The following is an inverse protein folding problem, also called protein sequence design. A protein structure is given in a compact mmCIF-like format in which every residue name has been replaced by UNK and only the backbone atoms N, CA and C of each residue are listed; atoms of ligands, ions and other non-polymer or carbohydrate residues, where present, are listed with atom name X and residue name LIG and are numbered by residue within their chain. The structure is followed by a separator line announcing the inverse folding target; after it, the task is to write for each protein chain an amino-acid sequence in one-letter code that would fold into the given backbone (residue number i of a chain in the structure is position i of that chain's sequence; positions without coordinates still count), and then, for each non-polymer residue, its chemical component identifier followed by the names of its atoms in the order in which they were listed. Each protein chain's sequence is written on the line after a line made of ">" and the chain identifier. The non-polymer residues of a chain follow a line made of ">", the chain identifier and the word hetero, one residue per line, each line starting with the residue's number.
data_IF_266777672512
#
_entry.id   IF_266777672512
#
_cell.length_a   1.000
_cell.length_b   1.000
_cell.length_c   1.000
_cell.angle_alpha   90.00
_cell.angle_beta   90.00
_cell.angle_gamma   90.00
#
_symmetry.space_group_name_H-M   'P 1'
#
loop_
_entity.id
_entity.type
_entity.pdbx_description
1 polymer ?
#
# COMPACT_ATOMS: atom_id res chain seq x y z
N UNK A 1 -18.88 9.64 -15.02
CA UNK A 1 -18.34 10.88 -14.87
C UNK A 1 -17.43 10.40 -14.02
N UNK A 2 -17.71 9.20 -13.24
CA UNK A 2 -16.21 9.18 -11.54
C UNK A 2 -15.16 8.51 -12.66
N UNK A 3 -15.08 7.65 -13.61
CA UNK A 3 -14.13 7.22 -14.30
C UNK A 3 -13.17 8.68 -14.87
N UNK A 4 -13.66 9.66 -15.67
CA UNK A 4 -13.11 10.30 -16.57
C UNK A 4 -12.17 11.26 -15.14
N UNK A 5 -13.18 11.36 -14.16
CA UNK A 5 -12.18 12.06 -12.79
C UNK A 5 -11.71 11.53 -12.26
N UNK A 6 -11.24 10.64 -12.52
CA UNK A 6 -10.45 9.37 -11.66
C UNK A 6 -9.09 9.65 -12.58
N UNK A 7 -9.52 9.61 -13.73
CA UNK A 7 -8.29 9.66 -15.06
C UNK A 7 -7.88 10.95 -14.78
N UNK A 8 -8.60 11.82 -14.48
CA UNK A 8 -8.00 13.11 -14.92
C UNK A 8 -6.77 13.78 -13.04
N UNK A 9 -7.58 13.04 -12.28
CA UNK A 9 -6.82 12.87 -11.07
C UNK A 9 -5.56 12.10 -11.07
N UNK A 10 -5.87 11.13 -11.77
CA UNK A 10 -4.15 10.15 -11.71
C UNK A 10 -3.33 10.46 -12.62
N UNK A 11 -3.79 12.25 -13.67
CA UNK A 11 -2.86 12.14 -14.79
C UNK A 11 -1.77 12.76 -14.34
N UNK A 12 -1.41 13.58 -13.27
CA UNK A 12 0.03 13.60 -13.16
C UNK A 12 1.13 12.75 -12.77
N UNK A 13 0.87 11.59 -12.01
CA UNK A 13 1.64 10.56 -11.33
C UNK A 13 2.22 9.73 -12.57
N UNK A 14 0.89 9.27 -13.65
CA UNK A 14 2.83 8.82 -14.81
C UNK A 14 3.37 9.83 -15.70
N UNK A 15 3.02 10.95 -15.12
CA UNK A 15 3.81 11.92 -16.06
C UNK A 15 5.37 11.94 -14.99
N UNK A 16 5.14 12.06 -13.44
CA UNK A 16 5.96 12.44 -12.77
C UNK A 16 7.15 10.88 -12.43
N UNK A 17 6.63 10.02 -12.47
CA UNK A 17 6.86 8.54 -12.84
C UNK A 17 8.01 8.42 -14.15
N UNK A 18 7.44 8.90 -15.31
CA UNK A 18 8.18 8.91 -16.61
C UNK A 18 9.17 9.89 -15.87
N UNK A 19 9.17 11.26 -15.49
CA UNK A 19 10.23 12.39 -15.40
C UNK A 19 11.34 11.72 -14.36
N UNK A 20 10.99 11.00 -13.34
CA UNK A 20 12.00 10.41 -12.42
C UNK A 20 12.92 8.96 -12.95
N UNK A 21 12.21 8.47 -13.86
CA UNK A 21 12.78 7.15 -14.71
C UNK A 21 13.77 7.69 -15.78
N UNK A 22 13.00 8.18 -16.52
CA UNK A 22 13.32 9.16 -17.86
C UNK A 22 13.79 10.42 -18.09
N UNK A 23 14.90 11.04 -16.95
CA UNK A 23 14.82 12.65 -17.18
C UNK A 23 15.43 12.97 -18.29
N UNK A 24 16.16 11.73 -19.25
CA UNK A 24 17.43 12.26 -20.04
C UNK A 24 16.59 12.57 -21.43
N UNK A 25 15.59 11.35 -21.21
CA UNK A 25 14.11 11.42 -22.62
C UNK A 25 13.29 12.55 -22.58
N UNK A 26 13.20 13.18 -21.46
CA UNK A 26 12.69 14.26 -20.99
C UNK A 26 13.18 15.39 -21.63
N UNK A 27 14.89 15.91 -21.15
CA UNK A 27 15.74 16.62 -21.48
C UNK A 27 16.09 16.88 -23.15
N UNK A 28 16.03 15.49 -23.93
CA UNK A 28 15.98 15.61 -24.74
C UNK A 28 14.45 15.88 -25.94
N UNK A 29 13.28 15.58 -25.34
CA UNK A 29 11.94 16.23 -25.61
C UNK A 29 11.71 17.46 -25.53
N UNK A 30 12.57 18.08 -24.64
CA UNK A 30 12.39 19.80 -24.45
C UNK A 30 13.27 20.40 -25.33
N UNK A 31 13.90 19.80 -25.85
CA UNK A 31 15.02 20.35 -27.28
C UNK A 31 15.98 20.93 -26.65
N UNK A 32 17.18 21.88 -27.61
CA UNK A 32 18.17 22.44 -27.42
C UNK A 32 17.95 24.14 -26.90
N UNK A 33 18.06 24.72 -26.17
CA UNK A 33 18.37 26.06 -25.58
C UNK A 33 16.78 26.23 -24.55
N UNK A 34 16.14 25.17 -24.20
CA UNK A 34 15.19 25.15 -23.59
C UNK A 34 15.28 24.51 -22.13
N UNK A 35 14.85 25.27 -20.95
CA UNK A 35 15.12 25.17 -19.75
C UNK A 35 13.77 23.62 -19.44
N UNK A 36 14.16 22.63 -19.25
CA UNK A 36 13.25 21.35 -19.20
C UNK A 36 12.41 21.58 -17.52
N UNK A 37 12.86 22.49 -16.40
CA UNK A 37 12.26 22.37 -15.60
C UNK A 37 11.41 23.55 -15.76
N UNK A 38 11.30 24.19 -16.60
CA UNK A 38 10.07 25.49 -17.20
C UNK A 38 8.99 24.73 -17.72
N UNK A 39 9.48 24.32 -18.69
CA UNK A 39 8.05 23.00 -19.74
C UNK A 39 7.81 22.37 -18.94
N UNK A 40 8.61 21.75 -17.93
CA UNK A 40 7.92 20.49 -16.54
C UNK A 40 7.18 21.15 -15.89
N UNK A 41 7.43 22.73 -15.41
CA UNK A 41 6.43 23.52 -14.71
C UNK A 41 4.98 23.98 -15.56
N UNK A 42 5.33 24.20 -16.65
CA UNK A 42 3.78 23.99 -17.57
C UNK A 42 3.27 23.05 -17.76
N UNK A 43 3.81 21.95 -17.78
CA UNK A 43 2.83 21.04 -18.19
C UNK A 43 2.17 19.92 -16.75
N UNK A 44 3.04 20.64 -15.63
CA UNK A 44 2.76 20.41 -14.06
C UNK A 44 1.18 20.84 -14.13
N UNK A 45 1.36 22.72 -14.32
CA UNK A 45 0.46 23.22 -13.79
C UNK A 45 -0.93 22.88 -15.03
N UNK A 46 -0.78 22.72 -16.00
CA UNK A 46 -1.96 22.16 -16.49
C UNK A 46 -2.64 20.81 -16.56
N UNK A 47 -1.69 19.92 -16.16
CA UNK A 47 -1.92 18.79 -15.21
C UNK A 47 -2.86 18.88 -13.89
N UNK A 48 -2.60 19.97 -12.89
CA UNK A 48 -3.16 20.34 -11.84
C UNK A 48 -4.61 21.45 -12.27
N UNK A 49 -4.65 22.06 -13.35
CA UNK A 49 -5.80 22.63 -13.74
C UNK A 49 -6.57 20.88 -13.93
N UNK A 50 -5.86 20.14 -14.57
CA UNK A 50 -6.81 18.93 -15.53
C UNK A 50 -7.56 18.29 -13.84
N UNK A 51 -6.96 18.21 -12.85
CA UNK A 51 -7.04 17.44 -11.56
C UNK A 51 -8.20 18.39 -10.89
N UNK A 52 -7.49 19.66 -10.71
CA UNK A 52 -8.67 20.92 -10.08
C UNK A 52 -10.08 20.75 -10.85
N UNK A 53 -10.42 20.30 -11.88
CA UNK A 53 -11.02 20.37 -12.70
C UNK A 53 -12.01 19.01 -12.50
N UNK A 54 -11.44 18.36 -12.87
CA UNK A 54 -11.93 16.95 -12.77
C UNK A 54 -12.71 16.38 -11.02
N UNK A 55 -11.98 17.24 -10.03
CA UNK A 55 -12.41 17.36 -8.52
C UNK A 55 -13.87 18.18 -8.72
N UNK A 56 -13.62 19.41 -9.16
CA UNK A 56 -15.02 19.86 -9.23
C UNK A 56 -16.09 19.64 -9.53
N UNK A 57 -15.80 18.81 -11.11
CA UNK A 57 -16.93 18.06 -11.48
C UNK A 57 -17.53 16.88 -10.73
N UNK A 58 -16.55 16.55 -9.76
CA UNK A 58 -17.54 15.22 -8.53
C UNK A 58 -17.73 15.64 -7.13
N UNK A 59 -17.80 17.30 -7.24
CA UNK A 59 -17.73 17.85 -5.74
C UNK A 59 -18.90 18.02 -5.60
N UNK A 60 -19.49 17.92 -4.10
CA UNK A 60 -20.32 18.57 -4.13
C UNK A 60 -19.80 20.02 -3.08
N UNK A 61 -20.68 20.86 -3.34
CA UNK A 61 -20.20 22.42 -2.84
C UNK A 61 -21.30 22.35 -1.99
N UNK A 62 -20.73 22.59 -0.19
CA UNK A 62 -21.54 22.92 0.84
C UNK A 62 -20.44 24.44 1.00
N UNK A 63 -21.52 25.31 1.85
CA UNK A 63 -21.91 26.39 2.05
C UNK A 63 -21.94 26.86 3.58
N UNK A 64 -20.82 26.97 4.74
CA UNK A 64 -19.62 27.26 4.62
C UNK A 64 -19.52 26.06 4.35
N UNK A 65 -18.08 26.01 3.96
CA UNK A 65 -16.82 24.60 4.09
C UNK A 65 -16.78 24.46 5.46
N UNK A 66 -16.28 23.29 5.71
CA UNK A 66 -16.10 22.43 7.11
C UNK A 66 -14.39 23.38 7.72
N UNK A 67 -14.62 23.80 9.37
CA UNK A 67 -14.14 23.82 10.12
C UNK A 67 -12.20 24.10 9.38
N UNK A 68 -12.24 22.94 9.39
CA UNK A 68 -10.78 22.32 9.12
C UNK A 68 -10.43 22.62 7.55
N UNK A 69 -10.96 23.00 6.54
CA UNK A 69 -10.93 23.47 5.22
C UNK A 69 -9.69 24.71 4.99
N UNK A 70 -9.86 26.02 5.78
CA UNK A 70 -9.34 26.94 5.61
C UNK A 70 -7.43 26.73 6.56
N UNK A 71 -7.82 26.10 7.30
CA UNK A 71 -6.33 25.77 8.50
C UNK A 71 -5.68 25.12 7.38
N UNK A 72 -6.28 23.68 6.75
CA UNK A 72 -5.52 22.66 6.19
C UNK A 72 -4.81 23.23 4.59
N UNK A 73 -5.59 23.65 3.89
CA UNK A 73 -5.60 24.37 2.85
C UNK A 73 -4.69 25.55 2.48
N UNK A 74 -4.71 26.98 3.71
CA UNK A 74 -3.92 27.63 4.14
C UNK A 74 -2.52 27.63 3.98
N UNK A 75 -2.29 26.32 4.87
CA UNK A 75 -0.90 25.88 5.56
C UNK A 75 -0.28 24.89 4.27
N UNK A 76 -0.80 24.62 4.12
CA UNK A 76 -0.46 23.99 2.46
C UNK A 76 -0.53 24.46 1.52
N UNK A 77 -1.18 25.13 1.49
CA UNK A 77 -0.15 26.29 -0.01
C UNK A 77 1.16 26.88 0.82
N UNK A 78 1.03 27.64 1.89
CA UNK A 78 2.15 28.03 2.68
C UNK A 78 3.33 27.30 2.24
N UNK A 79 3.23 26.40 3.07
CA UNK A 79 4.16 25.64 2.62
C UNK A 79 4.79 25.65 1.14
N UNK A 80 3.84 25.47 0.21
CA UNK A 80 3.93 24.90 -1.61
C UNK A 80 5.07 26.13 -1.73
N UNK A 81 4.42 27.52 -0.91
CA UNK A 81 4.99 28.96 -1.74
C UNK A 81 6.15 29.00 -1.27
N UNK A 82 6.33 28.40 0.28
CA UNK A 82 7.45 28.66 0.84
C UNK A 82 9.33 27.66 0.08
N UNK A 83 8.54 26.91 -0.33
CA UNK A 83 9.01 26.12 -1.01
C UNK A 83 10.04 26.36 -2.00
N UNK A 84 8.65 27.24 -2.85
CA UNK A 84 9.07 27.78 -4.22
C UNK A 84 9.87 28.91 -3.94
N UNK A 85 9.89 29.98 -3.27
CA UNK A 85 10.74 31.06 -2.72
C UNK A 85 12.05 30.48 -2.66
N UNK A 86 12.18 29.48 -1.70
CA UNK A 86 13.26 28.81 -1.34
C UNK A 86 14.21 28.32 -2.07
N UNK A 87 13.52 27.03 -3.15
CA UNK A 87 14.26 26.50 -3.97
C UNK A 87 14.16 27.09 -5.73
N UNK A 88 13.45 28.01 -6.27
CA UNK A 88 12.62 28.20 -7.31
C UNK A 88 12.01 26.89 -8.10
N UNK A 89 12.16 27.47 -9.22
CA UNK A 89 11.71 26.64 -10.16
C UNK A 89 12.23 25.43 -10.45
N UNK A 90 13.48 25.49 -10.68
CA UNK A 90 14.43 24.48 -10.66
C UNK A 90 14.89 23.20 -9.65
N UNK A 91 14.34 24.18 -8.49
CA UNK A 91 14.37 23.29 -7.23
C UNK A 91 13.29 22.59 -7.01
N UNK A 92 12.13 23.23 -7.86
CA UNK A 92 10.42 22.26 -7.12
C UNK A 92 10.10 21.46 -7.99
N UNK A 93 10.86 21.55 -9.79
CA UNK A 93 10.60 20.88 -10.74
C UNK A 93 12.01 20.19 -11.39
N UNK A 94 12.37 19.28 -10.29
CA UNK A 94 13.06 18.18 -10.64
C UNK A 94 14.56 18.51 -11.41
N UNK A 95 14.90 19.94 -11.30
CA UNK A 95 16.38 20.22 -11.70
C UNK A 95 17.78 19.78 -10.94
N UNK A 96 17.67 19.01 -10.27
CA UNK A 96 18.86 18.23 -9.59
C UNK A 96 18.79 16.69 -11.05
N UNK A 97 18.12 16.30 -11.75
CA UNK A 97 17.74 15.37 -12.30
C UNK A 97 18.02 15.81 -13.90
N UNK A 98 17.81 17.10 -14.39
CA UNK A 98 17.67 17.51 -15.53
C UNK A 98 20.02 18.28 -15.62
N UNK A 99 20.52 18.41 -14.75
CA UNK A 99 21.85 18.67 -14.37
C UNK A 99 21.97 20.16 -14.02
N UNK A 100 21.16 20.82 -13.04
CA UNK A 100 21.11 21.90 -12.18
C UNK A 100 21.32 21.77 -10.96
N UNK A 101 22.26 22.54 -10.49
CA UNK A 101 22.76 22.79 -9.28
C UNK A 101 21.77 23.25 -8.62
N UNK A 102 21.13 22.64 -7.33
CA UNK A 102 19.97 23.65 -6.50
C UNK A 102 20.57 23.39 -4.97
N UNK A 103 20.67 24.70 -4.18
CA UNK A 103 21.27 25.06 -3.18
C UNK A 103 20.37 24.11 -2.26
N UNK A 104 21.57 23.88 -1.24
CA UNK A 104 20.79 23.04 0.11
C UNK A 104 20.12 24.09 0.65
N UNK A 105 19.30 23.83 1.55
CA UNK A 105 18.01 24.44 2.10
C UNK A 105 17.80 24.17 3.57
N UNK A 106 18.22 24.99 4.88
CA UNK A 106 17.89 24.53 6.03
C UNK A 106 17.07 25.23 6.74
N UNK A 107 16.37 26.43 6.51
CA UNK A 107 15.24 27.50 6.95
C UNK A 107 14.12 26.37 6.73
N UNK A 108 13.22 27.01 7.39
CA UNK A 108 12.06 26.66 7.49
C UNK A 108 11.34 26.51 5.86
N UNK A 109 10.43 25.35 5.83
CA UNK A 109 10.27 24.32 6.07
C UNK A 109 10.89 23.23 5.70
N UNK A 110 12.10 22.95 5.75
CA UNK A 110 12.77 22.30 5.59
C UNK A 110 13.67 21.71 6.90
N UNK A 111 13.97 22.72 7.76
CA UNK A 111 14.77 22.07 8.92
C UNK A 111 13.57 21.37 9.81
N UNK A 112 12.69 21.32 9.73
CA UNK A 112 11.17 20.76 10.77
C UNK A 112 10.72 19.82 9.73
N UNK A 113 10.70 19.85 8.28
CA UNK A 113 9.84 18.84 8.02
C UNK A 113 10.52 18.31 6.87
N UNK A 114 10.40 16.96 6.95
CA UNK A 114 10.85 16.34 5.95
C UNK A 114 9.71 16.59 4.47
N UNK A 115 10.24 16.82 3.54
CA UNK A 115 9.25 16.88 2.14
C UNK A 115 8.35 18.14 2.41
N UNK A 116 8.51 18.93 2.43
CA UNK A 116 7.85 20.37 2.64
C UNK A 116 6.61 20.29 1.52
N UNK A 117 7.09 20.13 0.50
CA UNK A 117 6.38 20.33 -0.90
C UNK A 117 5.15 19.03 -1.31
N UNK A 118 5.74 17.94 -1.02
CA UNK A 118 4.74 17.11 -0.42
C UNK A 118 3.51 16.98 0.74
N UNK A 119 4.20 17.18 1.75
CA UNK A 119 3.32 17.46 2.94
C UNK A 119 2.51 18.77 2.67
N UNK A 120 2.79 20.04 2.00
CA UNK A 120 2.03 21.05 1.61
C UNK A 120 0.81 20.87 0.61
N UNK A 121 1.10 19.83 -0.14
CA UNK A 121 -0.06 19.57 -1.31
C UNK A 121 -0.90 18.73 -0.74
N UNK A 122 0.09 16.99 -0.12
CA UNK A 122 -1.29 16.61 0.80
C UNK A 122 -2.29 17.57 1.27
N UNK A 123 -1.64 18.36 2.55
CA UNK A 123 -2.78 19.13 3.02
C UNK A 123 -3.49 19.90 2.39
N UNK A 124 -3.11 20.61 1.14
CA UNK A 124 -4.23 21.33 0.61
C UNK A 124 -5.47 20.00 -0.28
N UNK A 125 -4.75 18.73 -1.08
CA UNK A 125 -5.80 17.95 -0.94
C UNK A 125 -6.67 17.60 0.15
N UNK A 126 -6.25 17.14 1.00
CA UNK A 126 -7.04 17.08 2.53
C UNK A 126 -8.07 18.08 2.72
N UNK A 127 -7.93 19.16 2.56
CA UNK A 127 -8.86 20.55 2.20
C UNK A 127 -10.02 20.05 1.50
N UNK A 128 -9.15 20.30 0.35
CA UNK A 128 -10.40 20.18 -0.85
C UNK A 128 -11.27 19.17 -1.33
N UNK A 129 -10.59 17.74 -0.62
CA UNK A 129 -11.53 16.44 -0.53
C UNK A 129 -12.68 16.84 0.96
N UNK A 130 -12.88 17.75 1.32
CA UNK A 130 -13.95 18.28 2.14
C UNK A 130 -15.14 18.73 1.62
N UNK A 131 -15.02 19.04 0.27
CA UNK A 131 -16.24 18.86 -0.68
C UNK A 131 -16.43 18.08 -2.05
N UNK A 132 -15.32 17.10 -1.57
CA UNK A 132 -15.62 15.80 -2.81
C UNK A 132 -16.41 14.94 -1.18
N UNK A 133 -17.95 14.84 -2.33
CA UNK A 133 -18.73 13.74 -1.36
C UNK A 133 -17.86 12.41 -0.77
N UNK A 134 -18.05 12.23 0.27
CA UNK A 134 -17.54 11.05 0.65
C UNK A 134 -17.48 9.43 -0.13
N UNK A 135 -18.97 10.02 -0.80
CA UNK A 135 -19.21 8.33 -1.82
C UNK A 135 -17.84 8.55 -2.95
N UNK A 136 -17.29 9.51 -3.42
CA UNK A 136 -16.82 9.46 -4.36
C UNK A 136 -15.09 8.95 -3.97
N UNK A 137 -15.19 9.78 -2.88
CA UNK A 137 -13.48 9.80 -2.03
C UNK A 137 -13.31 7.48 -1.75
N UNK A 138 -14.53 7.42 -1.40
CA UNK A 138 -15.08 5.97 -1.02
C UNK A 138 -15.08 5.13 -2.29
N UNK A 139 -16.11 5.84 -3.77
CA UNK A 139 -16.24 4.91 -4.70
C UNK A 139 -14.49 4.40 -5.12
N UNK A 140 -13.68 5.68 -5.13
CA UNK A 140 -12.24 5.13 -5.40
C UNK A 140 -11.23 4.74 -4.25
N UNK A 141 -12.50 4.36 -3.18
CA UNK A 141 -11.30 3.00 -2.18
C UNK A 141 -12.67 1.90 -2.19
N UNK A 142 -13.57 1.59 -2.60
CA UNK A 142 -14.45 0.50 -1.63
C UNK A 142 -15.56 0.50 -3.17
N UNK A 143 -15.73 1.60 -3.85
CA UNK A 143 -16.98 0.82 -4.85
C UNK A 143 -18.16 0.75 -4.58
N UNK A 144 -18.79 1.25 -3.66
CA UNK A 144 -20.39 1.08 -3.15
C UNK A 144 -20.92 2.31 -2.91
N UNK A 145 -22.35 2.40 -3.33
CA UNK A 145 -23.26 3.64 -3.09
C UNK A 145 -24.15 4.45 -2.17
N UNK A 146 -23.93 3.80 -0.59
CA UNK A 146 -24.52 3.74 0.64
C UNK A 146 -23.97 4.36 1.74
N UNK A 147 -24.32 5.37 2.33
CA UNK A 147 -23.01 6.19 3.23
C UNK A 147 -23.29 6.38 4.52
N UNK A 148 -24.13 5.75 5.65
CA UNK A 148 -23.52 5.86 6.97
C UNK A 148 -22.92 4.26 7.53
N UNK A 149 -24.03 3.13 7.03
CA UNK A 149 -23.69 1.69 7.54
C UNK A 149 -22.50 1.33 7.16
N UNK A 150 -22.40 1.86 6.24
CA UNK A 150 -21.02 1.12 4.83
C UNK A 150 -20.00 1.67 5.56
N UNK A 151 -19.41 2.68 6.14
CA UNK A 151 -17.95 3.00 7.05
C UNK A 151 -17.60 2.39 7.68
N UNK A 152 -18.73 2.02 8.28
CA UNK A 152 -18.37 1.36 9.88
C UNK A 152 -18.54 0.00 9.52
N UNK A 153 -18.78 -0.07 8.57
CA UNK A 153 -19.08 -1.90 7.90
C UNK A 153 -17.69 -2.20 7.10
N UNK A 154 -17.12 -1.16 6.68
CA UNK A 154 -15.91 -1.46 5.88
C UNK A 154 -15.04 -1.19 6.72
N UNK A 155 -14.91 -0.05 7.65
CA UNK A 155 -13.34 -0.24 8.74
C UNK A 155 -13.95 -1.42 9.96
N UNK A 156 -14.60 -1.94 10.38
CA UNK A 156 -14.90 -3.55 10.48
C UNK A 156 -14.33 -4.76 9.79
N UNK A 157 -14.78 -4.21 8.49
CA UNK A 157 -14.37 -6.00 7.61
C UNK A 157 -12.81 -5.18 7.35
N UNK A 158 -12.35 -4.32 7.08
CA UNK A 158 -10.73 -3.74 7.00
C UNK A 158 -10.28 -4.20 8.16
N UNK A 159 -10.57 -3.99 9.28
CA UNK A 159 -9.58 -4.42 10.77
C UNK A 159 -9.70 -5.97 10.82
N UNK A 160 -10.84 -6.53 10.54
CA UNK A 160 -10.77 -8.09 10.51
C UNK A 160 -9.96 -8.96 9.47
N UNK A 161 -10.00 -8.08 8.28
CA UNK A 161 -9.11 -8.55 7.13
C UNK A 161 -7.56 -8.36 7.82
N UNK A 162 -7.74 -7.11 8.27
CA UNK A 162 -5.89 -7.41 8.62
C UNK A 162 -5.80 -7.46 10.46
N UNK A 163 -6.47 -8.42 10.62
CA UNK A 163 -6.26 -8.24 12.25
C UNK A 163 -4.73 -9.64 12.20
N UNK A 164 -4.63 -10.56 11.71
CA UNK A 164 -3.76 -11.33 11.78
C UNK A 164 -2.30 -10.76 11.19
N UNK A 165 -2.12 -9.74 10.75
CA UNK A 165 -0.89 -9.02 10.93
C UNK A 165 -0.20 -8.67 11.99
N UNK A 166 -0.67 -7.64 13.01
CA UNK A 166 -0.81 -6.84 14.36
C UNK A 166 -0.20 -8.38 15.05
N UNK A 167 -0.91 -9.46 14.85
CA UNK A 167 -0.74 -10.65 15.84
C UNK A 167 0.55 -10.96 15.65
N UNK A 168 0.85 -11.45 14.10
CA UNK A 168 2.23 -12.31 13.66
C UNK A 168 3.29 -11.19 13.79
N UNK A 169 3.40 -10.15 13.57
CA UNK A 169 4.04 -8.78 13.80
C UNK A 169 4.34 -8.76 15.21
N UNK A 170 3.94 -8.94 16.65
CA UNK A 170 3.75 -9.32 17.91
C UNK A 170 5.05 -10.29 17.72
N UNK A 171 4.26 -11.40 17.47
CA UNK A 171 5.23 -12.55 18.21
C UNK A 171 6.39 -12.62 17.21
N UNK A 172 6.49 -12.21 16.63
CA UNK A 172 7.83 -11.66 15.40
C UNK A 172 8.88 -11.14 16.69
N UNK A 173 8.20 -9.68 16.75
CA UNK A 173 9.36 -8.95 17.45
C UNK A 173 9.58 -8.94 18.98
N UNK A 174 8.66 -9.86 19.51
CA UNK A 174 8.52 -10.40 21.05
C UNK A 174 8.26 -11.39 20.82
N UNK A 175 8.73 -12.66 20.84
CA UNK A 175 8.61 -14.45 20.65
C UNK A 175 8.81 -14.75 21.98
N UNK A 176 9.65 -14.17 23.41
CA UNK A 176 9.70 -14.60 24.85
C UNK A 176 8.33 -13.95 25.19
N UNK A 177 7.66 -13.33 24.72
CA UNK A 177 6.69 -12.45 25.53
C UNK A 177 5.29 -13.37 25.27
N UNK A 178 5.27 -14.04 23.77
CA UNK A 178 4.25 -15.05 23.50
C UNK A 178 4.52 -16.37 24.21
N UNK A 179 6.20 -17.26 24.28
CA UNK A 179 6.47 -18.13 25.20
C UNK A 179 5.64 -18.28 26.35
N UNK A 180 5.63 -17.12 27.21
CA UNK A 180 5.50 -16.41 28.82
C UNK A 180 4.07 -17.04 28.55
N UNK A 181 3.21 -16.14 27.49
CA UNK A 181 1.78 -15.78 27.67
C UNK A 181 1.36 -17.38 27.48
N UNK A 182 2.18 -18.18 26.29
CA UNK A 182 1.47 -19.91 26.20
C UNK A 182 1.54 -20.58 27.10
N UNK A 183 2.70 -20.36 28.77
CA UNK A 183 2.78 -21.22 29.97
C UNK A 183 3.50 -22.32 29.33
N UNK A 184 3.74 -22.48 31.01
CA UNK A 184 4.87 -23.91 30.83
C UNK A 184 4.16 -24.91 30.41
N UNK A 185 4.89 -25.79 29.42
CA UNK A 185 4.35 -26.95 28.88
C UNK A 185 3.87 -27.41 27.60
N UNK A 186 3.89 -25.83 27.19
CA UNK A 186 2.89 -25.70 26.27
C UNK A 186 3.50 -25.30 24.83
N UNK A 187 3.25 -25.69 23.63
CA UNK A 187 4.05 -25.88 22.51
C UNK A 187 3.89 -24.31 21.98
N UNK A 188 4.77 -23.16 22.24
CA UNK A 188 4.38 -21.81 21.47
C UNK A 188 4.06 -21.82 19.82
N UNK A 189 4.73 -22.77 19.21
CA UNK A 189 4.04 -23.08 17.53
C UNK A 189 2.64 -23.28 17.60
N UNK A 190 2.21 -24.85 18.46
CA UNK A 190 0.98 -25.14 18.19
C UNK A 190 -0.22 -23.77 18.67
N UNK A 191 0.28 -23.32 19.37
CA UNK A 191 -0.52 -22.29 20.18
C UNK A 191 -0.79 -21.04 19.24
N UNK A 192 0.21 -21.21 18.52
CA UNK A 192 0.12 -19.83 17.57
C UNK A 192 -0.69 -20.16 16.13
N UNK A 193 -0.13 -21.84 16.53
CA UNK A 193 -1.10 -22.72 14.65
C UNK A 193 -2.58 -22.19 15.22
N UNK A 194 -2.93 -22.21 16.57
CA UNK A 194 -4.38 -22.36 16.34
C UNK A 194 -4.99 -20.64 16.55
N UNK A 195 -4.51 -20.12 17.38
CA UNK A 195 -4.88 -18.63 17.07
C UNK A 195 -4.63 -17.96 15.53
N UNK A 196 -3.68 -18.49 14.74
CA UNK A 196 -3.77 -17.97 13.17
C UNK A 196 -5.02 -18.44 12.53
N UNK A 197 -5.18 -19.60 12.90
CA UNK A 197 -6.44 -20.68 12.43
C UNK A 197 -8.04 -19.90 12.57
N UNK A 198 -8.16 -19.57 14.11
CA UNK A 198 -9.06 -18.69 14.22
C UNK A 198 -9.16 -17.18 13.50
N UNK A 199 -7.87 -16.66 13.70
CA UNK A 199 -7.68 -15.22 13.17
C UNK A 199 -7.93 -15.21 11.54
N UNK A 200 -7.66 -16.80 10.32
CA UNK A 200 -8.03 -16.76 9.36
C UNK A 200 -9.32 -16.95 8.99
N UNK A 201 -9.81 -17.66 9.55
CA UNK A 201 -11.26 -18.28 10.17
C UNK A 201 -12.56 -16.66 10.24
N UNK A 202 -11.57 -15.38 11.17
CA UNK A 202 -12.56 -14.50 11.05
C UNK A 202 -12.06 -13.47 9.87
N UNK A 203 -11.29 -13.43 8.97
CA UNK A 203 -10.52 -13.12 7.86
C UNK A 203 -11.75 -13.53 6.86
N UNK A 204 -11.78 -14.54 6.36
CA UNK A 204 -12.56 -15.34 5.61
C UNK A 204 -13.95 -15.10 5.95
N UNK A 205 -14.66 -15.01 7.26
CA UNK A 205 -16.05 -14.38 7.38
C UNK A 205 -15.87 -13.09 7.20
N UNK A 206 -15.11 -12.47 6.95
CA UNK A 206 -15.40 -10.57 7.08
C UNK A 206 -15.52 -10.78 5.51
N UNK A 207 -14.18 -11.52 4.63
CA UNK A 207 -14.21 -11.69 2.99
C UNK A 207 -15.90 -11.91 2.38
N UNK A 208 -16.03 -13.05 3.00
CA UNK A 208 -17.38 -13.55 2.48
C UNK A 208 -18.73 -12.36 2.55
N UNK A 209 -18.46 -11.82 3.85
CA UNK A 209 -19.78 -10.72 4.52
C UNK A 209 -19.92 -9.50 3.10
N UNK A 210 -18.54 -9.05 2.58
CA UNK A 210 -17.99 -8.41 1.23
C UNK A 210 -18.34 -9.01 -0.04
N UNK A 211 -18.42 -10.38 -0.39
CA UNK A 211 -18.40 -11.09 -1.23
C UNK A 211 -19.36 -10.97 -2.17
N UNK A 212 -19.37 -11.15 -3.84
CA UNK A 212 -20.95 -11.16 -4.79
C UNK A 212 -20.31 -11.78 -5.23
N UNK A 213 -20.90 -13.38 -5.17
CA UNK A 213 -20.65 -14.63 -5.63
C UNK A 213 -21.08 -14.54 -7.33
N UNK A 214 -20.61 -15.86 -8.23
CA UNK A 214 -21.57 -15.89 -9.66
C UNK A 214 -20.75 -16.73 -10.30
N UNK A 215 -21.59 -17.43 -10.84
CA UNK A 215 -21.20 -18.53 -11.37
C UNK A 215 -21.35 -18.93 -13.14
N UNK A 216 -20.62 -19.25 -13.72
CA UNK A 216 -19.13 -20.09 -13.53
C UNK A 216 -17.83 -18.84 -12.80
N UNK A 217 -17.03 -19.60 -11.98
CA UNK A 217 -15.77 -18.50 -12.14
C UNK A 217 -15.22 -18.56 -13.15
N UNK A 218 -14.52 -17.63 -13.43
CA UNK A 218 -13.49 -17.03 -14.46
C UNK A 218 -12.49 -18.46 -14.75
N UNK A 219 -12.34 -18.58 -15.72
CA UNK A 219 -11.09 -19.18 -16.49
C UNK A 219 -9.64 -19.68 -15.35
N UNK A 220 -9.14 -18.36 -15.15
CA UNK A 220 -7.91 -17.64 -14.71
C UNK A 220 -8.67 -17.92 -12.81
N UNK A 221 -9.12 -18.31 -11.84
CA UNK A 221 -9.85 -18.93 -10.98
C UNK A 221 -8.79 -19.76 -10.60
N UNK A 222 -9.62 -21.30 -11.11
CA UNK A 222 -8.58 -22.54 -11.45
C UNK A 222 -7.13 -22.88 -11.21
N UNK A 223 -6.52 -22.18 -12.35
CA UNK A 223 -5.31 -22.59 -12.17
C UNK A 223 -4.79 -21.50 -10.90
N UNK A 224 -5.42 -20.39 -10.99
CA UNK A 224 -4.27 -19.41 -9.90
C UNK A 224 -4.52 -20.15 -8.46
N UNK A 225 -5.88 -20.34 -7.96
CA UNK A 225 -6.29 -20.66 -6.49
C UNK A 225 -5.31 -21.97 -6.24
N UNK A 226 -5.60 -22.82 -7.44
CA UNK A 226 -4.88 -24.42 -6.95
C UNK A 226 -3.40 -24.57 -6.85
N UNK A 227 -2.65 -23.44 -7.82
CA UNK A 227 -1.40 -23.38 -7.74
C UNK A 227 -0.77 -22.54 -5.85
N UNK A 228 -2.24 -21.32 -5.90
CA UNK A 228 -1.63 -20.85 -4.94
C UNK A 228 -2.04 -21.95 -3.30
N UNK A 229 -3.19 -22.57 -3.42
CA UNK A 229 -3.20 -23.85 -2.43
C UNK A 229 -2.25 -24.98 -2.36
N UNK A 230 -1.72 -25.19 -3.66
CA UNK A 230 -0.31 -26.07 -3.76
C UNK A 230 0.72 -25.07 -2.76
N UNK A 231 1.40 -24.36 -3.10
CA UNK A 231 2.24 -23.54 -2.48
C UNK A 231 2.04 -23.76 -0.94
N UNK A 232 0.99 -23.13 -0.66
CA UNK A 232 0.71 -23.59 0.58
C UNK A 232 0.90 -24.37 1.37
N UNK A 233 0.21 -25.67 0.97
CA UNK A 233 0.24 -26.75 1.55
C UNK A 233 1.53 -27.86 1.50
N UNK A 234 2.42 -27.37 0.45
CA UNK A 234 3.66 -27.74 -0.03
C UNK A 234 4.69 -27.38 0.81
N UNK A 235 4.32 -26.04 1.54
CA UNK A 235 5.50 -25.84 2.54
C UNK A 235 4.94 -26.27 3.74
N UNK A 236 3.60 -26.23 3.84
CA UNK A 236 3.40 -27.14 5.35
C UNK A 236 3.85 -28.58 5.37
N UNK A 237 3.62 -29.53 4.08
CA UNK A 237 4.61 -30.68 4.16
C UNK A 237 5.80 -30.60 4.68
N UNK A 238 6.56 -29.76 4.21
CA UNK A 238 8.25 -29.19 4.68
C UNK A 238 8.18 -29.31 5.99
N UNK A 239 8.04 -28.07 5.85
CA UNK A 239 8.28 -27.48 7.20
C UNK A 239 7.29 -27.72 8.62
N UNK A 240 6.48 -28.80 8.35
CA UNK A 240 5.84 -28.73 9.27
C UNK A 240 4.93 -27.55 10.05
N UNK A 241 4.36 -27.77 11.49
CA UNK A 241 3.63 -26.99 12.06
C UNK A 241 4.66 -26.02 12.49
N UNK A 242 5.88 -26.22 12.88
CA UNK A 242 7.40 -25.64 13.68
C UNK A 242 7.62 -24.68 13.13
N UNK A 243 8.23 -25.13 11.54
CA UNK A 243 8.41 -24.09 10.66
C UNK A 243 7.66 -23.39 9.89
N UNK A 244 6.54 -23.53 9.91
CA UNK A 244 5.43 -22.06 9.50
C UNK A 244 5.47 -21.40 10.77
N UNK A 245 4.77 -21.79 12.15
CA UNK A 245 4.77 -21.18 12.91
C UNK A 245 6.04 -20.72 14.11
N UNK A 246 6.79 -19.70 13.09
CA UNK A 246 7.85 -19.16 13.86
C UNK A 246 8.58 -19.91 15.00
N UNK A 247 8.87 -21.65 14.63
CA UNK A 247 9.84 -22.27 16.05
C UNK A 247 10.69 -21.98 15.81
N UNK A 248 12.07 -21.72 14.60
CA UNK A 248 13.14 -20.77 15.39
C UNK A 248 13.27 -20.60 16.03
N UNK A 249 12.13 -18.94 16.17
CA UNK A 249 11.85 -17.82 17.32
C UNK A 249 11.41 -18.47 18.58
N UNK A 250 11.10 -19.50 18.87
CA UNK A 250 10.76 -20.11 19.99
C UNK A 250 11.95 -21.14 20.41
N UNK A 251 13.42 -21.29 19.55
CA UNK A 251 14.13 -22.32 20.06
C UNK A 251 14.13 -23.43 19.47
N UNK A 252 13.61 -24.00 18.54
CA UNK A 252 13.18 -24.84 17.76
C UNK A 252 14.37 -25.39 16.69
N UNK A 253 14.98 -26.04 16.36
CA UNK A 253 15.73 -26.94 15.18
C UNK A 253 15.05 -26.93 14.45
N UNK A 254 14.44 -26.16 12.98
CA UNK A 254 13.79 -26.27 12.29
C UNK A 254 14.65 -27.34 10.54
N UNK A 255 14.54 -28.25 10.28
CA UNK A 255 15.64 -28.84 9.34
C UNK A 255 15.51 -27.48 7.91
N UNK A 256 16.88 -27.28 7.12
CA UNK A 256 16.31 -26.74 5.93
C UNK A 256 16.16 -27.34 4.88
N UNK A 257 15.53 -26.83 3.95
CA UNK A 257 14.52 -27.19 3.08
C UNK A 257 14.85 -26.52 1.68
N UNK A 258 15.62 -26.98 1.04
CA UNK A 258 16.16 -27.05 -0.54
C UNK A 258 15.23 -27.23 -1.80
N UNK A 259 13.97 -28.51 -0.90
CA UNK A 259 12.84 -28.55 -2.14
C UNK A 259 12.03 -27.55 -2.43
N UNK A 260 11.40 -27.78 -3.75
CA UNK A 260 10.30 -26.83 -4.09
C UNK A 260 9.09 -27.03 -3.51
N UNK A 261 8.47 -25.69 -2.56
CA UNK A 261 9.15 -24.41 -3.78
C UNK A 261 10.24 -23.52 -2.89
N UNK A 262 11.32 -23.63 -1.87
CA UNK A 262 11.91 -22.63 -1.31
C UNK A 262 13.13 -22.91 -2.44
N UNK A 263 13.47 -23.74 -3.28
CA UNK A 263 14.84 -23.89 -4.01
C UNK A 263 14.56 -22.60 -5.21
N UNK A 264 13.16 -22.11 -5.28
CA UNK A 264 12.54 -21.74 -6.07
C UNK A 264 12.14 -20.14 -6.33
N UNK A 265 11.30 -20.26 -5.67
CA UNK A 265 10.36 -18.74 -5.07
C UNK A 265 10.86 -18.50 -3.66
N UNK A 266 11.51 -17.13 -3.51
CA UNK A 266 10.94 -16.32 -1.86
C UNK A 266 9.81 -16.08 -1.80
N UNK A 267 9.75 -16.67 0.04
CA UNK A 267 8.47 -17.21 0.43
C UNK A 267 7.12 -17.80 -0.03
N UNK A 268 7.31 -18.46 -0.04
CA UNK A 268 6.47 -19.34 -1.00
C UNK A 268 4.60 -19.49 -0.62
N UNK A 269 5.04 -19.71 1.02
CA UNK A 269 3.63 -19.69 1.64
C UNK A 269 2.62 -18.14 1.08
N UNK A 270 3.47 -16.99 1.20
CA UNK A 270 2.94 -15.69 0.89
C UNK A 270 2.79 -15.60 -0.27
N UNK A 271 3.56 -15.73 -1.33
CA UNK A 271 3.21 -15.86 -3.13
C UNK A 271 1.74 -17.19 -3.11
N UNK A 272 1.69 -18.38 -2.27
CA UNK A 272 0.65 -18.89 -2.35
C UNK A 272 -0.49 -17.97 -1.87
N UNK A 273 -0.56 -17.31 -1.20
CA UNK A 273 -1.34 -16.81 -0.33
C UNK A 273 -1.98 -15.70 -1.43
N UNK A 274 -1.32 -15.02 -1.63
CA UNK A 274 -1.54 -14.10 -2.86
C UNK A 274 -2.10 -14.09 -3.63
N UNK A 275 -1.59 -15.13 -4.59
CA UNK A 275 -2.24 -16.02 -5.66
C UNK A 275 -3.99 -16.33 -5.65
N UNK A 276 -3.44 -17.12 -4.48
CA UNK A 276 -5.40 -17.09 -4.05
C UNK A 276 -6.49 -16.36 -3.60
N UNK A 277 -5.78 -15.19 -2.89
CA UNK A 277 -6.76 -13.79 -2.86
C UNK A 277 -6.80 -13.30 -4.62
N UNK A 278 -5.93 -13.41 -5.27
CA UNK A 278 -6.00 -12.47 -6.47
C UNK A 278 -7.23 -13.62 -7.60
N UNK A 279 -7.02 -15.01 -7.54
CA UNK A 279 -8.14 -15.66 -7.81
C UNK A 279 -9.36 -14.94 -7.71
N UNK A 280 -9.89 -14.64 -6.45
CA UNK A 280 -11.05 -14.43 -6.03
C UNK A 280 -11.09 -12.27 -6.46
N UNK A 281 -10.72 -12.00 -7.12
CA UNK A 281 -11.12 -10.64 -7.36
C UNK A 281 -12.45 -10.78 -7.86
N UNK A 282 -12.76 -11.55 -8.84
CA UNK A 282 -14.47 -11.60 -9.60
C UNK A 282 -15.56 -11.77 -8.27
N UNK A 283 -15.21 -11.62 -7.12
CA UNK A 283 -15.89 -12.35 -6.17
C UNK A 283 -15.87 -11.16 -4.90
N UNK A 284 -14.68 -10.72 -4.24
CA UNK A 284 -14.71 -9.65 -3.33
C UNK A 284 -13.93 -8.39 -4.06
N UNK A 285 -14.79 -7.37 -3.51
CA UNK A 285 -14.52 -6.07 -3.74
C UNK A 285 -12.21 -5.66 -3.83
N UNK A 286 -12.31 -5.33 -4.42
CA UNK A 286 -10.49 -5.10 -4.85
C UNK A 286 -9.72 -4.53 -3.49
N UNK A 287 -10.34 -3.84 -2.47
CA UNK A 287 -9.88 -2.80 -1.99
C UNK A 287 -9.43 -4.17 -0.40
N UNK A 288 -10.52 -5.13 -0.10
CA UNK A 288 -9.89 -6.00 0.71
C UNK A 288 -9.01 -6.83 0.43
N UNK A 289 -8.70 -7.46 -0.81
CA UNK A 289 -7.59 -8.08 -1.50
C UNK A 289 -6.39 -7.39 -1.63
N UNK A 290 -6.17 -6.05 -2.01
CA UNK A 290 -5.03 -5.17 -1.33
C UNK A 290 -4.95 -4.82 -0.35
N UNK A 291 -5.61 -4.39 0.78
CA UNK A 291 -5.06 -4.41 1.61
C UNK A 291 -4.56 -5.47 2.31
N UNK A 292 -4.99 -6.73 2.32
CA UNK A 292 -4.49 -8.19 2.08
C UNK A 292 -3.60 -8.81 2.31
N UNK A 293 -3.07 -8.70 0.91
CA UNK A 293 -2.17 -8.46 -0.39
C UNK A 293 -0.90 -7.14 0.49
N UNK A 294 -1.24 -6.06 0.77
CA UNK A 294 -0.74 -5.26 1.65
C UNK A 294 0.08 -5.48 2.96
N UNK A 295 -0.87 -6.55 3.23
CA UNK A 295 -0.26 -7.12 4.79
C UNK A 295 0.27 -8.23 4.76
N UNK A 296 0.54 -8.82 3.59
CA UNK A 296 1.27 -9.94 2.90
C UNK A 296 2.63 -9.15 3.12
N UNK A 297 2.76 -8.31 2.32
CA UNK A 297 3.78 -7.50 1.85
C UNK A 297 4.88 -7.10 2.51
N UNK A 298 3.61 -6.46 4.07
CA UNK A 298 4.25 -6.08 4.80
C UNK A 298 5.13 -7.18 5.73
N UNK A 299 4.80 -8.23 6.05
CA UNK A 299 5.71 -9.45 6.69
C UNK A 299 6.49 -9.64 5.87
N UNK A 300 6.28 -10.05 4.68
CA UNK A 300 7.96 -10.27 3.94
C UNK A 300 8.29 -9.35 4.31
N UNK A 301 8.56 -8.33 4.32
CA UNK A 301 9.51 -7.16 4.46
C UNK A 301 9.92 -6.96 5.93
N UNK A 302 8.97 -7.39 7.17
CA UNK A 302 9.42 -7.26 8.18
C UNK A 302 10.22 -8.95 8.54
N UNK A 303 9.72 -10.28 8.04
CA UNK A 303 10.74 -10.85 7.79
C UNK A 303 11.78 -11.33 7.34
N UNK A 304 12.47 -10.47 5.69
CA UNK A 304 13.38 -10.03 4.92
C UNK A 304 14.57 -9.75 6.15
N UNK A 305 14.38 -9.51 7.26
CA UNK A 305 15.71 -8.98 8.49
C UNK A 305 16.20 -9.65 9.28
N UNK A 306 14.96 -11.47 8.92
CA UNK A 306 15.83 -12.27 9.76
C UNK A 306 17.32 -12.49 9.78
N UNK A 307 18.11 -13.47 10.68
CA UNK A 307 19.30 -13.88 9.98
C UNK A 307 18.97 -14.75 8.83
N UNK A 308 20.11 -14.89 8.17
CA UNK A 308 20.11 -15.35 6.83
C UNK A 308 20.35 -17.04 7.03
N UNK A 309 21.27 -16.88 8.28
CA UNK A 309 21.88 -18.17 8.61
C UNK A 309 20.67 -19.20 9.47
N UNK A 310 19.19 -18.40 9.58
CA UNK A 310 18.32 -19.01 10.12
C UNK A 310 17.17 -19.25 8.69
N UNK A 311 17.55 -18.69 7.52
CA UNK A 311 16.47 -18.68 6.30
C UNK A 311 16.81 -19.62 5.70
N UNK A 312 15.76 -20.12 4.55
CA UNK A 312 15.87 -21.19 3.45
C UNK A 312 16.19 -20.34 2.34
N UNK A 313 17.53 -20.60 2.17
CA UNK A 313 18.03 -19.91 0.80
C UNK A 313 17.50 -20.82 -0.36
N UNK A 314 17.40 -19.77 -1.36
CA UNK A 314 17.00 -19.87 -2.95
C UNK A 314 18.43 -20.66 -3.48
N UNK A 315 18.48 -22.00 -4.40
CA UNK A 315 19.22 -22.84 -4.88
C UNK A 315 20.30 -21.84 -5.74
N UNK A 316 21.66 -21.42 -5.61
CA UNK A 316 21.96 -20.07 -6.52
C UNK A 316 22.19 -20.50 -7.91
#
# INVERSE_FOLDING_TARGET
>A
MGIVAAIGVLSPFPFYYYLWNWPQSWVDLCGKGRDPSKIMAYVAHLLKIIQFISLFFVSSFHWPPPFYFWPLFAFGQFLNFRVYQLLGEAGTYYGVRFGKTIPWVTEFPFGVISDPQYVGSIMSLLGCLSWVPYQYILLWIIGRENEEATICSFLVDASLVLSQFPFYYYVWNWPQSWVDLCGKGRDPSKIMAYVGHVLKIIQFISLFSVSSFHWPPPFYFWPLFAFGQFLNFRVYQLLGEAGTYYGVRFGKTIPWVTEFPFGVISDPQYIGSIMSLLACLPWVPFQYILLWILGYVFMIRVESKEDESTRAKPLN
#
